data_IF_169441695984
#
_entry.id   IF_169441695984
#
_cell.length_a   1.000
_cell.length_b   1.000
_cell.length_c   1.000
_cell.angle_alpha   90.00
_cell.angle_beta   90.00
_cell.angle_gamma   90.00
#
_symmetry.space_group_name_H-M   'P 1'
#
loop_
_entity.id
_entity.type
_entity.pdbx_description
1 polymer ?
#
# COMPACT_ATOMS: atom_id res chain seq x y z
N UNK A 1 -3.06 43.39 20.02
CA UNK A 1 -3.72 41.88 19.36
C UNK A 1 -4.03 41.05 18.61
N UNK A 2 -2.62 41.81 17.66
CA UNK A 2 -2.40 40.96 16.13
C UNK A 2 -1.13 40.09 16.27
N UNK A 3 -0.20 40.71 17.40
CA UNK A 3 0.94 39.93 18.04
C UNK A 3 0.82 38.28 18.83
N UNK A 4 -0.44 38.59 19.26
CA UNK A 4 -0.58 37.74 20.46
C UNK A 4 -1.48 36.55 19.31
N UNK A 5 -2.48 37.28 18.61
CA UNK A 5 -3.18 35.76 17.57
C UNK A 5 -2.33 35.07 17.17
N UNK A 6 -0.99 35.82 16.40
CA UNK A 6 -0.26 34.78 15.63
C UNK A 6 1.15 34.44 16.62
N UNK A 7 1.00 34.84 17.36
CA UNK A 7 1.70 33.24 18.38
C UNK A 7 0.87 32.31 18.63
N UNK A 8 -0.02 32.54 18.98
CA UNK A 8 -1.29 31.33 19.85
C UNK A 8 -1.35 30.88 18.77
N UNK A 9 -1.68 31.24 16.83
CA UNK A 9 -1.66 29.86 16.20
C UNK A 9 -0.53 29.44 15.93
N UNK A 10 0.57 29.98 15.25
CA UNK A 10 1.86 29.40 15.30
C UNK A 10 1.95 28.13 16.55
N UNK A 11 1.96 28.39 17.62
CA UNK A 11 1.73 27.26 18.75
C UNK A 11 0.46 25.91 18.76
N UNK A 12 -0.68 26.66 17.90
CA UNK A 12 -1.60 25.67 17.51
C UNK A 12 -1.18 24.68 16.39
N UNK A 13 -0.55 25.52 15.47
CA UNK A 13 -0.04 24.91 14.09
C UNK A 13 0.96 23.78 14.39
N UNK A 14 1.66 23.97 15.24
CA UNK A 14 3.06 23.41 15.95
C UNK A 14 2.46 22.15 16.39
N UNK A 15 1.31 22.23 17.28
CA UNK A 15 0.52 21.20 17.74
C UNK A 15 -0.49 20.19 16.63
N UNK A 16 -0.76 21.07 15.90
CA UNK A 16 -1.53 19.96 15.26
C UNK A 16 -0.58 19.58 13.56
N UNK A 17 0.69 20.10 13.60
CA UNK A 17 1.67 19.55 12.83
C UNK A 17 2.17 18.06 13.52
N UNK A 18 2.30 17.94 14.79
CA UNK A 18 2.75 17.28 15.91
C UNK A 18 4.57 16.93 15.28
N UNK A 19 4.73 15.71 14.89
CA UNK A 19 6.25 15.39 14.65
C UNK A 19 6.64 15.81 12.82
N UNK A 20 5.25 16.16 12.36
CA UNK A 20 5.91 16.88 10.92
C UNK A 20 6.72 17.60 10.44
N UNK A 21 7.68 17.81 9.40
CA UNK A 21 8.61 18.81 9.19
C UNK A 21 7.51 19.63 8.21
N UNK A 22 8.12 20.85 8.79
CA UNK A 22 7.62 22.15 7.81
C UNK A 22 8.69 22.74 7.37
N UNK A 23 8.13 23.33 5.90
CA UNK A 23 8.49 24.46 5.37
C UNK A 23 8.11 26.08 6.28
N UNK A 24 9.63 26.52 6.50
CA UNK A 24 9.95 27.31 7.19
C UNK A 24 10.83 28.27 6.66
N UNK A 25 10.58 28.60 4.93
CA UNK A 25 11.67 29.60 4.51
C UNK A 25 11.13 30.58 3.65
N UNK A 26 12.03 31.77 3.04
CA UNK A 26 10.97 32.35 2.80
C UNK A 26 9.66 33.31 3.53
N UNK A 27 9.64 33.42 4.76
CA UNK A 27 7.99 34.20 5.42
C UNK A 27 7.52 33.17 5.31
N UNK A 28 7.40 32.07 5.14
CA UNK A 28 6.66 30.86 4.89
C UNK A 28 6.16 30.13 6.21
N UNK A 29 5.41 29.51 7.03
CA UNK A 29 5.57 28.61 7.66
C UNK A 29 4.13 27.01 7.69
N UNK A 30 4.04 26.44 6.81
CA UNK A 30 3.54 25.54 5.85
C UNK A 30 3.95 23.96 6.43
N UNK A 31 3.16 23.30 6.79
CA UNK A 31 2.44 22.04 6.90
C UNK A 31 2.94 21.64 5.79
N UNK A 32 4.10 21.44 4.99
CA UNK A 32 5.10 21.15 3.89
C UNK A 32 6.22 20.65 3.94
N UNK A 33 6.26 19.50 2.95
CA UNK A 33 7.78 19.17 2.66
C UNK A 33 7.69 18.59 1.16
N UNK A 34 8.79 18.83 0.50
CA UNK A 34 9.70 17.95 -0.63
C UNK A 34 10.40 16.95 -0.39
N UNK A 35 9.47 15.86 -0.93
CA UNK A 35 9.85 14.74 -0.71
C UNK A 35 10.94 14.38 -1.78
N UNK A 36 10.69 15.25 -3.03
CA UNK A 36 12.12 15.30 -4.20
C UNK A 36 11.78 16.26 -4.41
N UNK A 37 12.97 16.75 -5.35
CA UNK A 37 13.16 18.17 -5.88
C UNK A 37 11.69 18.45 -6.65
N UNK A 38 11.08 17.60 -6.99
CA UNK A 38 9.76 18.02 -7.87
C UNK A 38 8.49 17.33 -7.11
N UNK A 39 8.19 16.49 -6.05
CA UNK A 39 7.37 16.13 -5.27
C UNK A 39 7.18 16.82 -4.10
N UNK A 40 6.15 17.28 -3.61
CA UNK A 40 5.96 17.72 -2.32
C UNK A 40 4.75 16.93 -1.70
N UNK A 41 4.74 16.82 -0.84
CA UNK A 41 3.72 16.34 0.04
C UNK A 41 3.36 17.49 1.06
N UNK A 42 1.92 17.74 1.36
CA UNK A 42 1.51 18.49 2.26
C UNK A 42 0.08 18.18 3.18
N UNK A 43 -0.12 19.35 4.16
CA UNK A 43 -1.38 19.05 4.92
C UNK A 43 -2.50 19.74 4.15
N UNK A 44 -3.45 19.45 4.37
CA UNK A 44 -5.00 20.18 3.52
C UNK A 44 -4.64 21.33 3.47
N UNK A 45 -5.11 22.02 2.16
CA UNK A 45 -5.43 23.70 2.35
C UNK A 45 -6.52 24.38 2.78
N UNK A 46 -6.77 25.09 3.45
CA UNK A 46 -7.92 25.28 4.30
C UNK A 46 -8.50 26.41 3.60
N UNK A 47 -9.59 26.43 2.82
CA UNK A 47 -10.14 28.04 2.63
C UNK A 47 -10.74 29.05 3.63
N UNK A 48 -11.21 27.97 4.71
CA UNK A 48 -11.86 29.07 5.53
C UNK A 48 -10.95 29.36 6.97
N UNK A 49 -10.53 30.36 7.24
CA UNK A 49 -10.24 31.51 7.70
C UNK A 49 -9.64 30.51 9.17
N UNK A 50 -10.39 30.50 9.76
CA UNK A 50 -10.75 29.37 11.42
C UNK A 50 -9.91 28.02 11.17
N UNK A 51 -10.09 27.18 9.94
CA UNK A 51 -9.41 26.13 10.11
C UNK A 51 -7.71 26.55 9.45
N UNK A 52 -8.06 27.24 8.95
CA UNK A 52 -6.69 28.15 8.48
C UNK A 52 -5.44 28.44 9.68
N UNK A 53 -6.26 28.75 10.72
CA UNK A 53 -5.71 29.06 12.15
C UNK A 53 -4.78 27.38 12.32
N UNK A 54 -4.96 26.39 12.46
CA UNK A 54 -4.61 25.34 12.94
C UNK A 54 -4.30 24.25 11.45
N UNK A 55 -4.55 24.86 10.25
CA UNK A 55 -3.97 24.13 8.85
C UNK A 55 -3.30 25.27 8.14
N UNK A 56 -2.63 24.34 6.94
CA UNK A 56 -2.15 25.50 5.92
C UNK A 56 -3.36 26.62 5.79
N UNK A 57 -3.24 27.56 5.57
CA UNK A 57 -3.94 28.34 4.92
C UNK A 57 -3.78 28.65 3.41
N UNK A 58 -5.00 28.02 2.26
CA UNK A 58 -5.12 28.11 0.98
C UNK A 58 -4.31 29.02 0.57
N UNK A 59 -4.71 30.39 0.89
CA UNK A 59 -3.80 31.80 0.06
C UNK A 59 -2.24 31.80 0.41
N UNK A 60 -2.08 31.75 1.51
CA UNK A 60 -0.24 30.97 1.11
C UNK A 60 0.47 29.83 1.20
N UNK A 61 -0.49 28.80 0.90
CA UNK A 61 -0.53 27.45 -0.29
C UNK A 61 -0.01 28.06 -1.62
N UNK A 62 -1.24 28.48 -1.96
CA UNK A 62 -1.11 29.29 -3.30
C UNK A 62 0.10 30.33 -4.05
N UNK A 63 0.25 30.97 -2.98
CA UNK A 63 1.11 32.36 -2.81
C UNK A 63 2.74 31.53 -3.60
N UNK A 64 3.13 30.43 -2.29
CA UNK A 64 4.02 29.72 -2.57
C UNK A 64 4.34 28.80 -3.62
N UNK A 65 3.45 28.37 -4.04
CA UNK A 65 3.22 27.53 -5.57
C UNK A 65 3.52 28.13 -6.45
N UNK A 66 2.59 29.78 -6.59
CA UNK A 66 2.89 30.95 -7.75
C UNK A 66 4.31 31.42 -7.56
N UNK A 67 4.58 31.65 -6.55
CA UNK A 67 6.38 32.19 -6.43
C UNK A 67 7.15 31.17 -6.67
N UNK A 68 7.03 30.02 -6.61
CA UNK A 68 8.24 29.37 -7.25
C UNK A 68 7.95 28.14 -7.68
N UNK A 69 7.05 27.91 -8.02
CA UNK A 69 6.63 26.78 -9.18
C UNK A 69 5.44 27.22 -10.18
N UNK A 70 5.20 29.01 -10.90
CA UNK A 70 4.13 29.79 -11.59
C UNK A 70 3.88 28.72 -13.03
N UNK A 71 2.48 28.26 -12.94
CA UNK A 71 2.40 27.24 -14.45
C UNK A 71 2.53 25.99 -14.80
N UNK A 72 3.68 25.46 -13.36
CA UNK A 72 4.86 24.06 -13.58
C UNK A 72 4.47 23.15 -11.73
N UNK A 73 2.63 23.57 -11.56
CA UNK A 73 2.77 23.06 -10.23
C UNK A 73 0.98 22.42 -10.84
N UNK A 74 1.03 21.13 -10.13
CA UNK A 74 -0.37 20.10 -10.13
C UNK A 74 -0.78 19.43 -8.49
N UNK A 75 -1.79 20.07 -8.34
CA UNK A 75 -2.15 19.64 -6.95
C UNK A 75 -2.95 18.10 -6.96
N UNK A 76 -2.79 17.57 -6.09
CA UNK A 76 -3.14 15.98 -6.03
C UNK A 76 -4.44 15.69 -5.03
N UNK A 77 -5.50 16.26 -4.46
CA UNK A 77 -6.40 16.08 -3.18
C UNK A 77 -6.66 14.61 -3.51
N UNK A 78 -6.10 13.98 -2.07
CA UNK A 78 -6.68 12.79 -1.57
C UNK A 78 -7.90 12.09 -0.72
N UNK A 79 -8.72 13.69 -0.46
CA UNK A 79 -9.47 13.34 0.50
C UNK A 79 -10.92 12.87 0.19
N UNK A 80 -11.61 11.82 0.66
CA UNK A 80 -12.51 11.66 0.45
C UNK A 80 -13.52 13.00 1.28
N UNK A 81 -13.59 13.06 2.01
CA UNK A 81 -14.19 13.91 3.32
C UNK A 81 -14.28 15.69 2.73
N UNK A 82 -13.36 15.56 2.35
CA UNK A 82 -13.20 17.36 2.10
C UNK A 82 -12.69 17.86 0.50
N UNK A 83 -13.42 18.99 0.32
CA UNK A 83 -12.76 19.46 -1.24
C UNK A 83 -12.75 21.09 -0.87
N UNK A 84 -12.32 21.73 -1.95
CA UNK A 84 -11.99 23.44 -2.19
C UNK A 84 -12.47 23.79 -3.75
N UNK A 85 -12.61 25.00 -3.57
CA UNK A 85 -12.68 25.44 -4.86
C UNK A 85 -11.15 25.49 -5.73
N UNK A 86 -11.24 24.32 -6.93
CA UNK A 86 -10.17 23.97 -7.89
C UNK A 86 -9.87 25.35 -8.62
N UNK A 87 -10.62 26.31 -9.00
CA UNK A 87 -10.19 27.16 -9.73
C UNK A 87 -9.34 28.42 -8.99
N UNK A 88 -9.13 28.29 -7.78
CA UNK A 88 -8.02 28.86 -6.71
C UNK A 88 -6.98 28.26 -7.04
N UNK A 89 -6.61 27.76 -7.38
CA UNK A 89 -5.07 27.02 -8.35
C UNK A 89 -5.13 26.79 -9.39
N UNK A 90 -6.00 27.32 -10.14
CA UNK A 90 -5.97 27.94 -11.54
C UNK A 90 -6.27 26.78 -12.22
N UNK A 91 -7.50 25.85 -11.88
CA UNK A 91 -7.99 24.44 -12.28
C UNK A 91 -6.62 23.64 -12.21
N UNK A 92 -5.31 23.83 -11.65
CA UNK A 92 -4.58 22.78 -11.69
C UNK A 92 -4.60 21.34 -10.45
N UNK A 93 -5.82 21.04 -10.01
CA UNK A 93 -6.09 20.24 -8.89
C UNK A 93 -6.98 18.81 -9.91
N UNK A 94 -6.49 17.52 -9.60
CA UNK A 94 -6.67 16.48 -9.51
C UNK A 94 -7.37 15.77 -8.22
N UNK A 95 -8.04 14.59 -8.14
CA UNK A 95 -8.73 14.11 -7.56
C UNK A 95 -8.74 12.67 -7.25
N UNK A 96 -8.36 12.14 -6.10
CA UNK A 96 -8.22 10.62 -5.88
C UNK A 96 -8.32 10.30 -4.42
N UNK A 97 -9.88 10.36 -4.39
CA UNK A 97 -10.02 10.24 -3.16
C UNK A 97 -10.14 9.04 -2.64
N UNK A 98 -9.85 8.70 -1.50
CA UNK A 98 -10.27 7.60 -0.57
C UNK A 98 -10.08 7.79 1.09
N UNK A 99 -10.64 7.17 1.91
CA UNK A 99 -11.26 7.24 3.49
C UNK A 99 -9.67 7.16 4.06
N UNK A 100 -10.01 8.12 5.15
CA UNK A 100 -8.74 8.22 5.84
C UNK A 100 -8.50 7.12 6.52
N UNK A 101 -7.76 6.79 6.69
CA UNK A 101 -6.74 5.40 7.55
C UNK A 101 -7.09 4.39 6.81
N UNK A 102 -7.33 4.18 5.75
CA UNK A 102 -7.76 3.00 4.75
C UNK A 102 -6.73 3.00 3.34
N UNK A 103 -6.46 2.30 3.21
CA UNK A 103 -5.32 2.06 1.80
C UNK A 103 -6.70 2.49 0.68
N UNK A 104 -6.13 2.72 -0.54
CA UNK A 104 -6.78 2.80 -1.82
C UNK A 104 -6.63 1.47 -2.42
N UNK A 105 -8.10 1.74 -3.50
CA UNK A 105 -7.97 0.61 -4.42
C UNK A 105 -6.34 0.61 -5.11
N UNK A 106 -6.12 -0.70 -5.82
CA UNK A 106 -5.29 -0.77 -6.67
C UNK A 106 -4.88 -0.21 -8.13
N UNK A 107 -6.05 -0.06 -8.49
CA UNK A 107 -6.06 0.55 -9.97
C UNK A 107 -6.37 1.93 -9.02
N UNK A 108 -7.07 2.78 -8.15
CA UNK A 108 -6.44 3.86 -8.07
C UNK A 108 -4.67 4.54 -8.14
N UNK A 109 -4.46 3.87 -7.43
CA UNK A 109 -2.49 3.63 -7.35
C UNK A 109 -2.18 3.85 -8.49
N UNK A 110 -2.67 3.36 -9.60
CA UNK A 110 -2.40 2.89 -11.14
C UNK A 110 -2.58 4.16 -11.84
N UNK A 111 -3.61 4.54 -11.95
CA UNK A 111 -4.22 6.01 -12.24
C UNK A 111 -3.56 7.71 -11.78
N UNK A 112 -3.36 7.53 -10.24
CA UNK A 112 -2.67 8.43 -10.21
C UNK A 112 -1.71 8.49 -10.33
N UNK A 113 -0.50 7.45 -10.13
CA UNK A 113 1.02 7.30 -10.58
C UNK A 113 0.74 7.31 -12.09
N UNK A 114 -0.02 7.10 -13.04
CA UNK A 114 0.41 7.29 -14.79
C UNK A 114 -0.24 8.85 -14.51
N UNK A 115 -1.23 9.69 -13.85
CA UNK A 115 -1.70 11.11 -14.31
C UNK A 115 -0.14 11.95 -13.64
N UNK A 116 0.99 11.19 -12.43
CA UNK A 116 1.22 12.19 -12.02
C UNK A 116 3.10 11.83 -12.58
N UNK A 117 3.26 10.68 -13.40
CA UNK A 117 4.22 10.74 -14.05
C UNK A 117 3.82 11.43 -15.43
N UNK A 118 2.78 11.60 -16.21
CA UNK A 118 2.58 12.51 -17.42
C UNK A 118 2.75 13.35 -17.35
N UNK A 119 2.19 14.12 -16.14
CA UNK A 119 2.96 15.23 -15.75
C UNK A 119 4.18 16.12 -15.62
N UNK A 120 4.86 15.05 -14.73
CA UNK A 120 6.21 15.21 -14.19
C UNK A 120 6.98 15.04 -15.40
N UNK A 121 6.97 14.30 -16.70
CA UNK A 121 7.69 14.31 -18.09
C UNK A 121 7.10 14.82 -19.27
N UNK A 122 6.05 15.84 -18.88
CA UNK A 122 5.40 17.10 -19.73
C UNK A 122 6.64 18.17 -19.83
N UNK A 123 7.11 18.16 -18.73
CA UNK A 123 8.41 19.71 -18.41
C UNK A 123 9.74 19.65 -16.99
N UNK A 124 10.43 19.39 -17.46
CA UNK A 124 11.46 18.98 -16.30
C UNK A 124 11.19 20.27 -15.23
N UNK A 125 10.35 21.23 -15.41
CA UNK A 125 10.28 21.71 -14.18
C UNK A 125 8.85 21.75 -13.75
N UNK A 126 8.32 20.79 -13.69
CA UNK A 126 7.27 20.51 -13.61
C UNK A 126 6.75 19.75 -12.20
N UNK A 127 6.30 19.76 -11.03
CA UNK A 127 6.26 19.57 -10.01
C UNK A 127 4.67 19.37 -9.55
N UNK A 128 5.12 18.35 -8.52
CA UNK A 128 3.23 18.23 -7.75
C UNK A 128 3.19 18.30 -6.59
N UNK A 129 1.81 19.03 -6.06
CA UNK A 129 1.60 19.05 -4.60
C UNK A 129 0.78 17.64 -4.20
N UNK A 130 1.25 16.65 -3.59
CA UNK A 130 -0.12 15.67 -2.91
C UNK A 130 -0.46 16.25 -1.69
N UNK A 131 -1.55 15.82 -0.86
CA UNK A 131 -2.22 16.39 -0.11
C UNK A 131 -3.20 15.32 0.59
N UNK A 132 -3.83 14.88 1.97
CA UNK A 132 -4.82 14.25 2.15
C UNK A 132 -5.08 15.82 3.06
N UNK A 133 -5.56 15.23 4.63
CA UNK A 133 -6.20 16.31 5.95
C UNK A 133 -4.73 16.48 6.33
N UNK A 134 -3.96 15.51 6.74
CA UNK A 134 -2.54 15.59 7.80
C UNK A 134 -1.24 16.02 6.48
N UNK A 135 -1.62 15.39 5.21
CA UNK A 135 -0.57 15.05 4.37
C UNK A 135 0.66 13.86 5.06
N UNK A 136 -0.06 12.95 5.66
CA UNK A 136 0.92 11.99 6.26
C UNK A 136 0.75 10.06 5.85
N UNK A 137 -0.33 9.60 6.40
CA UNK A 137 -0.64 7.94 5.60
C UNK A 137 -1.09 8.37 4.16
N UNK A 138 -2.27 8.77 3.90
CA UNK A 138 -2.80 8.16 2.45
C UNK A 138 -1.66 9.12 1.30
N UNK A 139 -1.21 10.44 1.82
CA UNK A 139 -0.89 10.99 1.32
C UNK A 139 1.08 10.21 1.02
N UNK A 140 1.33 9.89 1.78
CA UNK A 140 2.94 8.62 2.32
C UNK A 140 2.57 7.72 1.21
N UNK A 141 1.28 7.05 1.01
CA UNK A 141 1.21 5.73 0.15
C UNK A 141 1.02 5.90 -1.20
N UNK A 142 0.59 7.14 -1.71
CA UNK A 142 0.48 7.56 -3.07
C UNK A 142 1.97 7.85 -3.48
N UNK A 143 2.71 8.71 -2.80
CA UNK A 143 3.95 9.22 -3.01
C UNK A 143 5.02 8.06 -3.46
N UNK A 144 4.84 7.10 -2.14
CA UNK A 144 5.50 6.19 -1.71
C UNK A 144 5.54 5.04 -3.81
N UNK A 145 4.17 4.66 -3.74
CA UNK A 145 3.80 3.83 -5.35
C UNK A 145 4.37 4.50 -5.94
N UNK A 146 4.13 5.91 -6.56
CA UNK A 146 4.69 6.58 -7.32
C UNK A 146 6.14 6.79 -7.61
N UNK A 147 6.88 6.64 -6.19
CA UNK A 147 8.66 6.92 -6.10
C UNK A 147 8.92 5.11 -7.17
N UNK A 148 8.27 4.41 -6.22
CA UNK A 148 8.70 2.82 -6.73
C UNK A 148 8.09 2.92 -8.54
N UNK A 149 6.94 3.63 -8.71
CA UNK A 149 6.24 3.17 -10.27
C UNK A 149 7.29 4.17 -11.36
N UNK A 150 8.05 5.48 -10.87
CA UNK A 150 8.84 6.03 -11.53
C UNK A 150 10.42 5.65 -11.40
N UNK A 151 10.77 4.37 -10.93
CA UNK A 151 12.05 3.78 -10.60
C UNK A 151 12.85 4.70 -9.70
N UNK A 152 12.44 5.88 -9.21
CA UNK A 152 13.34 6.75 -7.73
C UNK A 152 13.31 5.91 -6.66
N UNK A 153 13.04 4.90 -6.85
CA UNK A 153 13.28 3.70 -5.94
C UNK A 153 12.94 2.24 -5.97
N UNK A 154 13.80 1.50 -5.54
CA UNK A 154 14.12 0.23 -5.96
C UNK A 154 13.04 -0.73 -5.21
N UNK A 155 11.96 -0.38 -4.27
CA UNK A 155 11.39 -1.41 -3.45
C UNK A 155 10.49 -0.42 -3.36
N UNK A 156 9.49 -0.70 -1.98
CA UNK A 156 8.35 -0.65 -1.47
C UNK A 156 8.86 -0.10 0.02
N UNK A 157 10.16 -0.90 0.97
CA UNK A 157 10.72 -0.47 1.68
C UNK A 157 11.55 1.10 1.48
N UNK A 158 12.46 0.71 0.45
CA UNK A 158 13.38 2.06 0.29
C UNK A 158 12.56 3.25 0.22
N UNK A 159 11.19 2.93 -0.27
CA UNK A 159 10.23 3.87 -0.75
C UNK A 159 9.48 4.78 0.65
N UNK A 160 8.89 3.87 1.63
CA UNK A 160 8.75 4.21 2.92
C UNK A 160 9.06 4.95 4.16
N UNK A 161 10.55 4.40 4.07
CA UNK A 161 11.82 4.46 5.12
C UNK A 161 11.74 6.47 4.02
N UNK A 162 12.23 6.56 3.14
CA UNK A 162 12.67 7.81 2.43
C UNK A 162 11.56 8.33 2.75
N UNK A 163 10.36 8.35 2.67
CA UNK A 163 9.34 9.13 2.41
C UNK A 163 8.84 9.59 4.19
N UNK A 164 9.25 8.31 4.82
CA UNK A 164 9.19 8.44 6.65
C UNK A 164 10.48 9.59 6.89
N UNK A 165 11.49 9.26 6.43
CA UNK A 165 12.42 10.22 7.13
C UNK A 165 12.11 11.69 6.57
N UNK A 166 12.25 12.20 4.71
CA UNK A 166 11.88 13.30 4.48
C UNK A 166 10.55 14.16 5.36
N UNK A 167 9.25 12.84 5.61
CA UNK A 167 7.96 14.02 6.07
C UNK A 167 7.71 14.12 7.69
N UNK A 168 8.55 13.07 8.35
CA UNK A 168 8.70 12.87 9.46
C UNK A 168 9.86 12.90 10.64
N UNK A 169 9.77 13.89 11.69
CA UNK A 169 11.03 13.66 12.51
C UNK A 169 11.37 12.56 13.69
N UNK A 170 10.66 11.58 13.28
CA UNK A 170 9.99 9.98 14.47
C UNK A 170 10.37 9.90 13.49
N UNK A 171 10.17 9.75 11.93
CA UNK A 171 10.53 8.52 11.30
C UNK A 171 8.92 7.75 11.51
N UNK A 172 7.72 8.03 11.28
CA UNK A 172 7.02 7.15 11.38
C UNK A 172 5.41 8.51 10.28
N UNK A 173 6.12 8.34 9.00
CA UNK A 173 4.39 8.92 7.92
C UNK A 173 4.16 7.94 7.57
N UNK A 174 3.89 6.82 6.78
CA UNK A 174 3.09 5.75 6.42
C UNK A 174 3.14 4.46 7.78
N UNK A 175 2.12 4.73 8.78
CA UNK A 175 2.45 4.02 10.11
C UNK A 175 1.50 2.59 10.08
N UNK A 176 0.43 2.91 8.92
CA UNK A 176 -0.94 1.71 9.35
C UNK A 176 -0.64 0.67 8.24
N UNK A 177 -0.27 -0.62 8.64
CA UNK A 177 -0.05 -1.89 8.15
C UNK A 177 -0.58 -1.54 7.08
N UNK A 178 -2.37 -1.77 7.04
CA UNK A 178 -2.71 -2.06 5.52
C UNK A 178 -2.40 -0.95 4.88
N UNK A 179 -2.05 0.18 4.78
CA UNK A 179 -1.63 1.27 3.48
C UNK A 179 0.17 0.68 3.55
N UNK A 180 0.74 0.46 4.23
CA UNK A 180 2.27 -0.11 3.64
C UNK A 180 1.84 -1.52 3.21
N UNK A 181 1.45 -2.49 3.03
CA UNK A 181 0.59 -3.72 2.16
C UNK A 181 0.40 -3.13 1.02
N UNK A 182 -0.75 -2.02 0.91
CA UNK A 182 -0.41 -1.98 -0.64
C UNK A 182 0.33 -1.09 -1.30
N UNK A 183 1.51 -0.53 -0.69
CA UNK A 183 2.42 0.21 -1.24
C UNK A 183 3.60 -1.33 -1.89
N UNK A 184 3.75 -2.36 -0.76
CA UNK A 184 4.22 -3.26 -0.84
C UNK A 184 3.22 -3.95 -2.47
N UNK A 185 2.42 -4.32 -2.33
CA UNK A 185 1.50 -5.01 -3.48
C UNK A 185 1.16 -4.52 -4.76
N UNK A 186 1.44 -3.02 -4.50
CA UNK A 186 1.82 -2.44 -6.00
C UNK A 186 3.22 -2.32 -5.93
N UNK A 187 4.40 -2.18 -5.62
CA UNK A 187 5.57 -2.30 -6.11
C UNK A 187 6.00 -4.04 -6.76
N UNK A 188 5.00 -4.86 -6.11
CA UNK A 188 5.00 -6.19 -6.64
C UNK A 188 4.59 -6.21 -8.09
N UNK A 189 3.45 -5.29 -8.41
CA UNK A 189 2.40 -5.42 -9.49
C UNK A 189 4.22 -4.46 -10.74
N UNK A 190 4.69 -3.25 -10.13
CA UNK A 190 5.56 -2.66 -11.32
C UNK A 190 7.02 -3.60 -11.23
N UNK A 191 7.36 -4.38 -10.24
CA UNK A 191 7.91 -5.31 -10.61
C UNK A 191 8.03 -6.47 -11.25
N UNK A 192 6.93 -6.87 -11.64
CA UNK A 192 5.94 -8.22 -12.41
C UNK A 192 5.64 -7.77 -13.41
N UNK A 193 5.56 -8.71 -14.35
CA UNK A 193 5.08 -8.95 -16.04
C UNK A 193 3.83 -8.99 -15.87
N UNK A 194 3.22 -9.08 -14.73
CA UNK A 194 1.64 -9.80 -14.71
C UNK A 194 0.92 -8.48 -14.85
N UNK A 195 -0.29 -8.09 -15.84
CA UNK A 195 -1.45 -7.53 -15.54
C UNK A 195 -2.09 -7.68 -14.10
N UNK A 196 -2.43 -6.56 -13.52
CA UNK A 196 -3.12 -6.68 -12.40
C UNK A 196 -4.78 -7.05 -13.07
N UNK A 197 -5.52 -7.94 -12.48
CA UNK A 197 -6.60 -8.33 -12.50
C UNK A 197 -7.23 -8.69 -10.98
N UNK A 198 -8.69 -8.60 -11.14
CA UNK A 198 -9.37 -8.90 -9.98
C UNK A 198 -9.65 -10.37 -10.00
N UNK A 199 -9.54 -11.13 -8.98
CA UNK A 199 -9.30 -12.47 -9.09
C UNK A 199 -10.49 -13.04 -7.67
N UNK A 200 -11.56 -13.64 -8.27
CA UNK A 200 -12.96 -13.83 -7.43
C UNK A 200 -11.97 -14.93 -6.75
N UNK A 201 -12.45 -15.40 -5.03
CA UNK A 201 -12.17 -16.31 -3.91
C UNK A 201 -13.23 -16.35 -3.11
N UNK A 202 -13.18 -17.39 -2.63
CA UNK A 202 -14.02 -17.81 -1.73
C UNK A 202 -13.27 -17.75 -0.10
N UNK A 203 -13.79 -16.66 0.74
CA UNK A 203 -13.44 -16.89 1.96
C UNK A 203 -14.31 -17.63 2.88
N UNK A 204 -13.73 -18.62 3.12
CA UNK A 204 -14.27 -19.85 3.49
C UNK A 204 -13.87 -19.97 5.59
N UNK A 205 -12.89 -19.64 5.55
CA UNK A 205 -12.22 -19.95 7.31
C UNK A 205 -11.34 -18.73 7.48
N UNK A 206 -11.81 -18.19 8.96
CA UNK A 206 -11.07 -17.08 9.81
C UNK A 206 -10.25 -17.79 10.95
N UNK A 207 -9.02 -17.97 11.04
CA UNK A 207 -8.30 -18.83 12.20
C UNK A 207 -7.45 -17.31 13.10
N UNK A 208 -7.72 -17.36 14.02
CA UNK A 208 -6.83 -16.40 15.32
C UNK A 208 -6.35 -17.01 16.19
N UNK A 209 -5.00 -16.87 16.64
CA UNK A 209 -4.14 -17.21 17.05
C UNK A 209 -4.79 -17.39 18.81
N UNK A 210 -4.56 -18.74 19.24
CA UNK A 210 -4.80 -19.26 20.47
C UNK A 210 -4.70 -18.19 21.43
N UNK A 211 -5.09 -17.60 22.29
CA UNK A 211 -4.54 -16.77 23.89
C UNK A 211 -5.82 -16.37 24.53
N UNK A 212 -5.37 -16.49 25.57
CA UNK A 212 -5.86 -15.59 26.49
C UNK A 212 -6.89 -14.44 26.73
N UNK A 213 -6.14 -13.43 26.04
CA UNK A 213 -6.88 -12.08 25.76
C UNK A 213 -7.52 -12.10 24.43
N UNK A 214 -7.41 -12.76 23.99
CA UNK A 214 -8.56 -12.99 22.80
C UNK A 214 -9.51 -13.77 23.10
N UNK A 215 -9.50 -14.95 23.98
CA UNK A 215 -10.44 -15.64 25.15
C UNK A 215 -11.83 -14.45 25.59
N UNK A 216 -10.63 -13.67 26.34
CA UNK A 216 -11.10 -12.50 26.84
C UNK A 216 -12.23 -11.14 26.52
N UNK A 217 -12.08 -11.13 24.87
CA UNK A 217 -12.91 -10.63 23.95
C UNK A 217 -14.69 -11.07 24.38
N UNK A 218 -14.58 -12.28 24.40
CA UNK A 218 -16.07 -13.00 24.55
C UNK A 218 -16.62 -12.96 22.80
N UNK A 219 -18.07 -12.39 23.16
CA UNK A 219 -18.59 -12.13 21.64
C UNK A 219 -18.30 -11.29 20.61
N UNK A 220 -17.85 -11.65 19.58
CA UNK A 220 -17.36 -10.51 18.43
C UNK A 220 -17.83 -10.43 17.14
N UNK A 221 -17.92 -9.72 16.77
CA UNK A 221 -18.56 -9.93 15.06
C UNK A 221 -17.78 -9.54 14.12
N UNK A 222 -17.29 -10.36 13.02
CA UNK A 222 -16.58 -10.31 11.97
C UNK A 222 -17.15 -9.35 10.60
N UNK A 223 -17.02 -8.27 10.53
CA UNK A 223 -17.46 -8.34 8.66
C UNK A 223 -16.67 -8.38 7.81
N UNK A 224 -17.03 -8.52 6.80
CA UNK A 224 -16.46 -9.02 6.08
C UNK A 224 -16.94 -7.77 4.70
N UNK A 225 -16.21 -7.08 3.50
CA UNK A 225 -16.72 -5.75 2.88
C UNK A 225 -15.67 -5.74 1.78
N UNK A 226 -16.17 -5.71 0.53
CA UNK A 226 -15.49 -5.58 -0.86
C UNK A 226 -15.23 -4.09 -1.12
N UNK A 227 -14.22 -3.41 -1.17
CA UNK A 227 -14.27 -2.00 -2.31
C UNK A 227 -14.28 -2.25 -3.71
N UNK A 228 -15.18 -1.50 -4.30
CA UNK A 228 -15.04 -1.23 -5.86
C UNK A 228 -14.37 -0.08 -5.98
N UNK A 229 -13.37 0.48 -6.88
CA UNK A 229 -13.03 0.83 -7.58
C UNK A 229 -14.11 2.33 -8.15
N UNK A 230 -13.99 2.84 -7.35
CA UNK A 230 -15.03 4.19 -8.63
C UNK A 230 -14.05 5.22 -8.88
N UNK A 231 -13.65 5.24 -10.39
CA UNK A 231 -12.94 6.23 -10.63
C UNK A 231 -13.18 7.71 -10.66
N UNK A 232 -14.35 8.36 -10.14
CA UNK A 232 -14.72 9.50 -10.38
C UNK A 232 -14.92 9.99 -8.57
N UNK A 233 -15.34 9.20 -7.98
CA UNK A 233 -16.30 9.44 -6.90
C UNK A 233 -15.50 8.56 -5.36
N UNK A 234 -15.99 8.79 -4.16
CA UNK A 234 -15.67 8.13 -2.89
C UNK A 234 -16.23 7.27 -2.83
N UNK A 235 -15.72 5.57 -3.20
CA UNK A 235 -16.34 4.26 -2.92
C UNK A 235 -16.42 4.18 -1.67
N UNK A 236 -17.34 3.61 -1.11
CA UNK A 236 -17.44 3.17 0.37
C UNK A 236 -17.42 1.37 0.13
N UNK A 237 -17.01 0.80 1.56
CA UNK A 237 -16.94 -0.97 1.42
C UNK A 237 -18.00 -1.09 1.33
N UNK A 238 -18.78 -2.20 0.48
CA UNK A 238 -20.21 -2.78 0.44
C UNK A 238 -19.77 -3.67 1.55
N UNK A 239 -20.54 -3.67 2.63
CA UNK A 239 -20.36 -4.82 3.74
C UNK A 239 -21.32 -6.12 3.31
N UNK A 240 -20.77 -7.63 2.71
CA UNK A 240 -21.54 -8.51 2.23
C UNK A 240 -22.22 -9.47 3.83
N UNK A 241 -20.78 -9.67 4.26
CA UNK A 241 -21.77 -10.21 5.74
C UNK A 241 -20.51 -9.73 7.21
N UNK A 242 -21.50 -9.78 8.42
CA UNK A 242 -20.98 -10.05 9.52
C UNK A 242 -21.57 -10.85 10.04
N UNK A 243 -20.63 -11.86 10.66
CA UNK A 243 -20.75 -13.02 11.11
C UNK A 243 -20.13 -12.86 12.95
N UNK A 244 -20.88 -13.80 13.81
CA UNK A 244 -20.73 -13.87 15.19
C UNK A 244 -19.33 -14.80 15.14
N UNK A 245 -18.70 -14.28 16.23
CA UNK A 245 -17.49 -15.87 16.98
C UNK A 245 -17.14 -15.40 18.85
N UNK A 246 -17.38 -16.80 19.38
CA UNK A 246 -17.45 -16.42 20.42
C UNK A 246 -15.94 -16.72 21.09
N UNK A 247 -15.08 -15.94 20.91
CA UNK A 247 -14.08 -16.50 21.95
C UNK A 247 -13.54 -17.37 22.80
N UNK A 248 -14.47 -16.99 23.67
CA UNK A 248 -14.79 -18.46 24.83
C UNK A 248 -14.75 -20.05 24.25
N UNK A 249 -15.40 -20.37 22.81
CA UNK A 249 -15.85 -21.33 22.51
C UNK A 249 -14.86 -21.77 21.32
N UNK A 250 -14.40 -20.93 20.66
CA UNK A 250 -13.34 -21.14 19.24
C UNK A 250 -12.87 -19.62 18.91
N UNK A 251 -11.47 -20.42 18.25
CA UNK A 251 -10.69 -19.10 17.66
C UNK A 251 -10.78 -19.49 16.06
N UNK A 252 -11.58 -20.58 15.58
CA UNK A 252 -11.75 -20.57 14.13
C UNK A 252 -13.14 -20.27 13.82
N UNK A 253 -13.56 -19.05 13.11
CA UNK A 253 -14.61 -19.09 12.29
C UNK A 253 -14.78 -19.84 10.85
N UNK A 254 -16.02 -20.95 10.78
CA UNK A 254 -15.89 -20.93 9.58
C UNK A 254 -17.02 -20.59 9.01
N UNK A 255 -17.08 -20.19 7.73
CA UNK A 255 -17.80 -20.12 6.93
C UNK A 255 -18.77 -20.28 5.78
N UNK A 256 -20.16 -20.99 5.82
CA UNK A 256 -20.83 -22.12 5.84
C UNK A 256 -22.27 -21.18 5.18
N UNK A 257 -22.31 -20.83 3.65
CA UNK A 257 -21.88 -21.07 2.86
C UNK A 257 -20.77 -19.90 2.92
N UNK A 258 -19.77 -20.30 1.62
CA UNK A 258 -18.19 -19.54 1.71
C UNK A 258 -18.51 -17.92 1.26
N UNK A 259 -17.72 -17.21 1.49
CA UNK A 259 -18.44 -15.70 0.69
C UNK A 259 -17.33 -15.31 -0.46
N UNK A 260 -18.18 -15.39 -1.47
CA UNK A 260 -17.38 -15.03 -2.52
C UNK A 260 -17.11 -13.38 -2.78
N UNK A 261 -15.29 -13.46 -2.73
CA UNK A 261 -14.61 -11.78 -2.55
C UNK A 261 -13.93 -11.65 -3.93
N UNK A 262 -13.93 -10.65 -4.57
CA UNK A 262 -12.96 -9.99 -5.90
C UNK A 262 -12.86 -8.47 -5.60
N UNK A 263 -11.49 -8.77 -5.56
CA UNK A 263 -10.38 -7.05 -5.25
C UNK A 263 -9.91 -7.06 -4.25
N UNK A 264 -10.65 -5.18 -3.52
CA UNK A 264 -9.70 -5.02 -2.75
C UNK A 264 -10.85 -5.81 -1.08
N UNK A 265 -10.47 -6.32 0.23
CA UNK A 265 -11.13 -6.98 0.53
C UNK A 265 -10.89 -6.18 2.23
N UNK A 266 -11.82 -5.74 2.72
CA UNK A 266 -11.80 -5.30 4.01
C UNK A 266 -12.26 -6.48 4.84
N UNK A 267 -11.47 -6.86 5.68
CA UNK A 267 -11.72 -7.35 7.51
C UNK A 267 -11.94 -6.53 8.33
N UNK A 268 -13.37 -6.84 9.35
CA UNK A 268 -13.26 -5.89 10.79
C UNK A 268 -13.62 -6.70 11.54
N UNK A 269 -13.25 -6.54 12.91
CA UNK A 269 -13.31 -6.93 13.95
C UNK A 269 -13.91 -5.93 14.93
N UNK A 270 -15.92 -6.43 15.34
CA UNK A 270 -16.20 -5.32 16.58
C UNK A 270 -16.65 -5.69 17.38
N UNK A 271 -16.73 -5.40 18.60
CA UNK A 271 -17.75 -5.69 19.54
C UNK A 271 -18.34 -4.92 19.69
N UNK A 272 -20.03 -5.50 20.42
CA UNK A 272 -21.29 -4.69 20.50
C UNK A 272 -21.52 -3.84 21.57
N UNK A 273 -21.02 -3.85 22.60
CA UNK A 273 -21.64 -3.13 24.03
C UNK A 273 -19.98 -2.81 24.70
N UNK A 274 -19.46 -1.44 24.37
CA UNK A 274 -19.75 -0.71 23.33
C UNK A 274 -19.09 -1.31 21.66
N UNK A 275 -19.78 -0.43 20.85
CA UNK A 275 -19.54 -0.59 19.17
C UNK A 275 -18.27 -0.04 19.10
N UNK A 276 -17.15 -0.97 19.35
CA UNK A 276 -15.73 -1.12 19.26
C UNK A 276 -15.07 -1.64 18.11
N UNK A 277 -14.48 -1.08 17.77
CA UNK A 277 -13.53 -1.47 16.89
C UNK A 277 -12.44 -2.22 17.21
N UNK A 278 -12.39 -3.66 16.88
CA UNK A 278 -11.26 -4.35 17.66
C UNK A 278 -10.12 -4.42 17.24
N UNK A 279 -10.39 -4.36 15.88
CA UNK A 279 -8.93 -4.41 14.53
C UNK A 279 -9.78 -4.41 13.71
N UNK A 280 -9.02 -3.82 12.24
CA UNK A 280 -9.23 -4.11 10.56
C UNK A 280 -8.20 -4.37 10.16
N UNK A 281 -7.89 -4.74 8.70
CA UNK A 281 -7.20 -5.02 7.84
C UNK A 281 -7.59 -5.13 6.44
N UNK A 282 -6.86 -4.64 5.32
CA UNK A 282 -7.01 -5.06 4.04
C UNK A 282 -6.34 -6.09 3.51
N UNK A 283 -6.84 -7.04 2.43
CA UNK A 283 -6.17 -7.80 1.66
C UNK A 283 -6.78 -6.97 -0.03
N UNK A 284 -5.97 -8.06 -0.24
CA UNK A 284 -6.16 -7.87 -2.19
C UNK A 284 -6.36 -9.35 -2.73
N UNK A 285 -7.26 -9.84 -3.56
CA UNK A 285 -7.33 -11.03 -3.69
C UNK A 285 -6.36 -11.32 -4.74
N UNK A 286 -6.10 -10.88 -5.57
CA UNK A 286 -5.13 -10.84 -6.73
C UNK A 286 -3.47 -11.65 -6.25
N UNK A 287 -2.88 -10.63 -5.13
CA UNK A 287 -2.18 -10.92 -3.89
C UNK A 287 -2.03 -12.17 -3.34
N UNK A 288 -3.35 -12.09 -2.82
CA UNK A 288 -3.23 -13.55 -1.75
C UNK A 288 -3.05 -15.01 -3.05
N UNK A 289 -3.95 -15.02 -4.08
CA UNK A 289 -4.08 -16.32 -5.40
C UNK A 289 -2.34 -16.37 -5.63
N UNK A 290 -1.98 -15.10 -6.12
CA UNK A 290 -0.27 -14.62 -6.31
C UNK A 290 0.62 -15.35 -5.25
N UNK A 291 0.73 -15.09 -4.19
CA UNK A 291 2.04 -15.08 -2.81
C UNK A 291 1.55 -15.34 -1.43
N UNK A 292 0.51 -16.47 -1.35
CA UNK A 292 -0.21 -16.88 -0.06
C UNK A 292 0.26 -18.48 -0.78
N UNK A 293 0.49 -19.38 0.58
CA UNK A 293 0.72 -20.69 0.78
C UNK A 293 -0.54 -21.12 -0.16
N UNK A 294 -0.34 -21.73 -0.84
CA UNK A 294 -1.56 -22.62 -1.38
C UNK A 294 -1.49 -24.36 -1.67
N UNK A 295 -2.31 -25.04 -0.45
CA UNK A 295 -3.09 -26.29 -0.78
C UNK A 295 -4.01 -26.66 -1.84
N UNK A 296 -3.50 -27.64 -2.63
CA UNK A 296 -4.33 -28.27 -4.02
C UNK A 296 -4.68 -29.47 -3.15
N UNK A 297 -5.98 -30.26 -3.47
CA UNK A 297 -6.34 -31.66 -3.03
C UNK A 297 -7.16 -31.98 -4.90
N UNK A 298 -6.41 -31.39 -5.82
CA UNK A 298 -7.04 -31.42 -6.90
C UNK A 298 -7.69 -30.70 -7.94
N UNK A 299 -9.11 -30.74 -6.96
CA UNK A 299 -10.87 -29.85 -6.79
C UNK A 299 -10.27 -28.69 -7.08
N UNK A 300 -9.97 -28.29 -5.21
CA UNK A 300 -9.61 -27.32 -4.50
C UNK A 300 -8.90 -26.46 -4.41
N UNK A 301 -8.40 -25.30 -5.22
CA UNK A 301 -7.06 -24.65 -4.61
C UNK A 301 -7.74 -23.85 -3.29
N UNK A 302 -6.65 -24.11 -1.91
CA UNK A 302 -6.82 -23.06 -0.81
C UNK A 302 -5.55 -22.54 -0.40
N UNK A 303 -6.10 -21.26 0.06
CA UNK A 303 -4.69 -19.85 -0.35
C UNK A 303 -4.93 -19.62 0.92
N UNK A 304 -3.76 -19.73 1.98
CA UNK A 304 -4.00 -19.66 3.39
C UNK A 304 -2.86 -18.11 3.65
N UNK A 305 -3.68 -16.79 3.95
CA UNK A 305 -2.61 -15.54 3.94
C UNK A 305 -2.92 -15.03 5.59
N UNK A 306 -1.66 -15.66 5.94
CA UNK A 306 -1.35 -15.13 7.78
C UNK A 306 -1.03 -13.58 8.02
N UNK A 307 -1.46 -13.13 8.57
CA UNK A 307 -1.26 -11.77 9.27
C UNK A 307 -0.41 -11.94 10.85
N UNK A 308 0.96 -11.48 11.20
CA UNK A 308 1.23 -11.16 12.16
C UNK A 308 0.55 -10.07 12.81
N UNK A 309 1.05 -9.90 13.98
CA UNK A 309 0.61 -8.21 14.76
C UNK A 309 0.81 -7.26 14.36
N UNK A 310 1.97 -7.18 13.59
CA UNK A 310 2.84 -5.82 12.82
C UNK A 310 1.96 -5.86 12.25
N UNK A 311 0.97 -6.82 11.32
CA UNK A 311 0.49 -6.45 9.98
C UNK A 311 -1.38 -5.98 10.32
N UNK A 312 -1.48 -6.10 11.24
CA UNK A 312 -2.94 -5.94 11.80
C UNK A 312 -3.27 -4.08 12.33
N UNK A 313 -3.97 -4.00 11.64
CA UNK A 313 -4.55 -2.22 11.66
C UNK A 313 -4.94 -2.01 13.23
N UNK A 314 -4.58 -1.36 14.33
CA UNK A 314 -5.34 -0.93 15.50
C UNK A 314 -4.62 -1.78 16.79
N UNK A 315 -3.96 -3.22 16.46
CA UNK A 315 -3.62 -4.32 16.84
C UNK A 315 -1.84 -3.97 16.83
N UNK A 316 -1.36 -3.36 15.88
CA UNK A 316 0.44 -2.88 15.54
C UNK A 316 0.69 -2.16 16.23
N UNK A 317 -0.66 -0.74 17.40
CA UNK A 317 0.33 -0.34 17.66
C UNK A 317 0.30 -0.66 19.02
N UNK A 318 -0.37 -2.19 19.99
CA UNK A 318 0.10 -2.44 21.26
C UNK A 318 1.53 -2.87 21.20
N UNK A 319 2.77 -2.00 21.11
CA UNK A 319 3.96 -2.38 20.93
C UNK A 319 4.50 -2.87 22.42
N UNK A 320 3.42 -2.81 23.53
CA UNK A 320 4.56 -3.29 24.67
C UNK A 320 3.76 -4.60 24.97
N UNK A 321 2.91 -5.00 23.89
CA UNK A 321 1.78 -6.35 24.33
C UNK A 321 1.17 -6.52 25.19
N UNK A 322 0.58 -5.44 25.70
CA UNK A 322 -0.27 -5.84 26.86
C UNK A 322 -1.75 -6.33 26.48
N UNK A 323 -2.18 -6.46 25.42
CA UNK A 323 -3.30 -6.96 24.83
C UNK A 323 -3.49 -7.89 24.24
N UNK A 324 -2.29 -7.80 23.21
CA UNK A 324 -2.07 -9.22 22.13
C UNK A 324 -0.69 -9.23 22.20
N UNK A 325 -0.59 -10.32 22.25
CA UNK A 325 0.88 -11.26 22.36
C UNK A 325 1.14 -10.88 21.41
N UNK A 326 3.13 -10.95 21.10
CA UNK A 326 3.89 -10.51 20.00
C UNK A 326 3.79 -11.79 18.58
N UNK A 327 3.13 -12.69 19.02
CA UNK A 327 2.97 -14.42 18.62
C UNK A 327 1.74 -13.98 17.92
N UNK A 328 0.73 -13.28 18.00
CA UNK A 328 -1.01 -13.02 17.58
C UNK A 328 -0.99 -13.03 16.24
N UNK A 329 -1.66 -13.80 15.29
CA UNK A 329 -1.80 -13.89 13.99
C UNK A 329 -3.16 -13.90 13.84
N UNK A 330 -3.50 -13.57 12.62
CA UNK A 330 -4.96 -14.09 11.53
C UNK A 330 -5.00 -14.51 10.77
N UNK A 331 -5.01 -15.72 10.27
CA UNK A 331 -4.96 -16.66 8.78
C UNK A 331 -6.75 -16.54 8.15
N UNK A 332 -6.41 -16.00 6.61
CA UNK A 332 -7.45 -16.30 6.60
C UNK A 332 -7.34 -17.38 5.10
N UNK A 333 -8.22 -18.56 5.21
CA UNK A 333 -8.30 -19.35 4.24
C UNK A 333 -9.11 -19.04 3.09
N UNK A 334 -9.18 -18.81 1.97
CA UNK A 334 -9.33 -18.53 0.48
C UNK A 334 -9.71 -20.10 -0.35
N UNK A 335 -10.57 -20.14 -1.02
CA UNK A 335 -11.35 -21.34 -1.76
C UNK A 335 -11.07 -20.94 -3.18
N UNK A 336 -10.61 -21.31 -3.93
CA UNK A 336 -11.25 -21.16 -5.79
C UNK A 336 -11.12 -22.53 -5.95
N UNK A 337 -11.91 -23.12 -7.12
CA UNK A 337 -12.65 -24.31 -8.05
C UNK A 337 -11.03 -24.24 -8.75
N UNK A 338 -10.52 -25.44 -8.83
CA UNK A 338 -9.29 -25.68 -10.20
C UNK A 338 -10.65 -25.82 -11.42
N UNK A 339 -10.78 -25.07 -12.00
CA UNK A 339 -11.50 -25.35 -13.42
C UNK A 339 -9.85 -25.52 -14.24
N UNK A 340 -9.30 -27.00 -14.28
CA UNK A 340 -8.88 -27.74 -15.16
C UNK A 340 -9.74 -28.19 -16.37
N UNK A 341 -10.36 -26.98 -17.15
CA UNK A 341 -10.32 -27.11 -18.64
C UNK A 341 -9.20 -27.00 -19.90
N UNK A 342 -8.82 -28.35 -20.05
CA UNK A 342 -8.33 -28.79 -21.30
C UNK A 342 -9.27 -27.59 -22.44
N UNK A 343 -8.64 -26.11 -22.58
CA UNK A 343 -8.82 -25.51 -23.64
C UNK A 343 -8.31 -25.55 -24.32
N UNK A 344 -8.23 -26.11 -25.36
CA UNK A 344 -7.16 -26.09 -26.71
C UNK A 344 -7.80 -24.35 -26.88
N UNK A 345 -6.19 -23.59 -26.57
CA UNK A 345 -6.67 -22.00 -27.08
C UNK A 345 -6.67 -22.46 -28.72
N UNK A 346 -8.03 -21.72 -29.48
CA UNK A 346 -8.56 -21.69 -30.43
C UNK A 346 -8.45 -19.67 -30.04
N UNK A 347 -7.81 -19.38 -30.91
CA UNK A 347 -8.21 -17.74 -30.95
C UNK A 347 -9.50 -17.36 -31.23
N UNK A 348 -10.09 -16.49 -30.57
CA UNK A 348 -11.25 -15.81 -30.90
C UNK A 348 -10.97 -14.81 -30.15
N UNK A 349 -12.07 -13.63 -31.58
CA UNK A 349 -11.41 -12.14 -32.07
C UNK A 349 -11.67 -11.28 -30.56
N UNK A 350 -10.68 -10.49 -30.56
CA UNK A 350 -10.66 -9.73 -30.01
C UNK A 350 -11.88 -8.61 -29.61
N UNK A 351 -13.10 -9.06 -28.24
CA UNK A 351 -13.72 -7.94 -27.81
C UNK A 351 -12.79 -7.08 -27.03
N UNK A 352 -12.45 -5.72 -27.39
CA UNK A 352 -11.96 -4.60 -26.74
C UNK A 352 -12.55 -4.42 -25.89
N UNK A 353 -12.35 -4.50 -24.02
CA UNK A 353 -12.84 -4.52 -23.12
C UNK A 353 -12.29 -3.43 -22.39
N UNK A 354 -13.17 -2.34 -22.76
CA UNK A 354 -12.59 -0.80 -22.17
C UNK A 354 -12.02 -0.37 -20.73
N UNK A 355 -12.46 -1.51 -19.63
CA UNK A 355 -12.50 -1.48 -18.49
C UNK A 355 -11.40 -2.08 -17.96
N UNK A 356 -10.29 -2.69 -19.09
CA UNK A 356 -8.81 -3.02 -18.73
C UNK A 356 -7.71 -2.27 -19.05
N UNK A 357 -7.69 -1.72 -17.72
CA UNK A 357 -6.49 -0.73 -18.09
C UNK A 357 -4.88 -1.94 -18.43
N UNK A 358 -4.74 -2.37 -19.46
CA UNK A 358 -3.43 -2.88 -19.83
C UNK A 358 -2.55 -2.00 -19.99
N UNK A 359 -1.73 -1.83 -18.89
CA UNK A 359 -0.22 -1.27 -19.43
C UNK A 359 0.43 -2.17 -20.20
N UNK A 360 0.73 -2.15 -21.09
CA UNK A 360 1.80 -2.52 -22.46
C UNK A 360 3.42 -2.54 -21.66
N UNK A 361 4.19 -3.33 -21.80
CA UNK A 361 5.18 -3.52 -21.77
C UNK A 361 6.55 -2.39 -22.18
N UNK A 362 5.60 -1.33 -23.40
CA UNK A 362 6.11 -0.62 -23.98
C UNK A 362 6.15 0.47 -23.85
N UNK A 363 5.76 0.93 -22.51
CA UNK A 363 6.09 2.17 -21.47
C UNK A 363 6.84 1.78 -20.30
N UNK A 364 7.51 0.54 -20.82
CA UNK A 364 8.39 0.27 -19.22
C UNK A 364 10.06 0.39 -20.08
N UNK A 365 10.25 0.28 -21.09
CA UNK A 365 11.22 0.34 -22.04
C UNK A 365 12.28 2.03 -21.62
N UNK A 366 11.83 2.56 -21.32
CA UNK A 366 12.74 3.86 -21.38
C UNK A 366 13.36 3.81 -19.88
N UNK A 367 13.57 3.02 -19.09
CA UNK A 367 14.35 2.95 -17.79
C UNK A 367 15.53 2.93 -18.30
N UNK A 368 16.84 3.70 -17.58
CA UNK A 368 17.81 3.34 -17.84
C UNK A 368 18.77 2.01 -17.61
N UNK A 369 19.88 1.53 -19.07
CA UNK A 369 19.55 0.20 -18.37
C UNK A 369 20.81 -0.57 -17.60
N UNK A 370 20.82 0.31 -16.57
CA UNK A 370 22.02 0.10 -15.38
C UNK A 370 20.99 -0.18 -14.34
N UNK A 371 21.01 -1.08 -14.16
CA UNK A 371 20.54 -2.12 -12.93
C UNK A 371 19.55 -3.26 -13.02
N UNK A 372 19.99 -4.47 -13.71
CA UNK A 372 19.35 -5.67 -13.70
C UNK A 372 20.61 -6.38 -13.76
N UNK A 373 21.10 -7.35 -13.21
CA UNK A 373 21.79 -8.60 -12.99
C UNK A 373 20.49 -9.74 -12.97
N UNK A 374 20.72 -10.05 -14.24
CA UNK A 374 19.52 -11.05 -14.79
C UNK A 374 20.21 -12.19 -14.02
N UNK A 375 19.27 -12.53 -13.19
CA UNK A 375 19.25 -14.65 -12.53
C UNK A 375 18.48 -14.87 -13.91
N UNK A 376 19.50 -15.39 -14.52
CA UNK A 376 18.85 -16.97 -15.45
C UNK A 376 18.81 -17.93 -14.54
N UNK A 377 16.72 -18.20 -14.50
CA UNK A 377 16.52 -19.04 -13.85
C UNK A 377 16.99 -20.38 -15.27
N UNK A 378 17.66 -21.03 -15.24
CA UNK A 378 17.80 -22.30 -16.12
C UNK A 378 16.71 -23.41 -15.29
N UNK A 379 15.72 -23.36 -16.59
CA UNK A 379 14.51 -24.39 -16.38
C UNK A 379 15.29 -25.74 -17.18
N UNK A 380 15.82 -26.51 -16.25
CA UNK A 380 15.84 -27.79 -17.44
C UNK A 380 14.40 -28.48 -17.51
N UNK A 381 13.85 -28.65 -18.44
CA UNK A 381 13.29 -29.17 -19.09
C UNK A 381 13.81 -30.93 -19.28
N UNK A 382 13.57 -31.63 -17.83
CA UNK A 382 13.88 -33.21 -18.29
C UNK A 382 12.80 -34.20 -19.06
N UNK A 383 12.47 -34.24 -19.96
CA UNK A 383 11.36 -35.04 -20.80
C UNK A 383 11.25 -36.69 -20.23
N UNK A 384 10.95 -37.32 -18.99
CA UNK A 384 11.08 -38.67 -18.57
C UNK A 384 10.14 -39.02 -19.81
N UNK A 385 10.87 -39.94 -21.06
CA UNK A 385 10.20 -40.65 -21.93
C UNK A 385 10.46 -42.02 -21.33
N UNK A 386 11.08 -42.95 -20.28
CA UNK A 386 11.54 -44.34 -20.53
C UNK A 386 11.20 -44.87 -19.34
N UNK A 387 10.71 -46.08 -19.36
CA UNK A 387 10.53 -47.08 -18.50
C UNK A 387 11.92 -47.59 -17.90
N UNK A 388 12.62 -47.92 -16.59
CA UNK A 388 13.11 -48.49 -15.84
C UNK A 388 13.67 -48.01 -14.42
N UNK A 389 13.23 -48.58 -13.73
CA UNK A 389 13.60 -49.01 -12.16
C UNK A 389 15.21 -49.22 -11.63
N UNK A 390 15.59 -48.03 -11.13
CA UNK A 390 16.94 -47.95 -10.64
C UNK A 390 16.97 -47.13 -9.33
N UNK A 391 17.20 -47.47 -8.18
CA UNK A 391 17.53 -47.29 -7.11
C UNK A 391 18.95 -46.90 -6.72
N UNK A 392 18.87 -45.41 -6.74
CA UNK A 392 20.19 -44.93 -6.08
C UNK A 392 20.14 -43.97 -5.26
N UNK A 393 20.94 -44.20 -3.85
CA UNK A 393 21.23 -43.20 -2.77
C UNK A 393 21.85 -41.73 -2.76
N UNK A 394 21.38 -41.42 -1.48
CA UNK A 394 21.63 -39.74 -0.96
C UNK A 394 23.77 -39.32 -1.21
N UNK A 395 23.52 -38.71 -1.48
CA UNK A 395 25.53 -38.30 -1.68
C UNK A 395 25.55 -36.92 -1.31
N UNK A 396 26.78 -36.52 -0.20
CA UNK A 396 27.02 -35.59 1.01
C UNK A 396 27.73 -34.40 0.09
N UNK A 397 27.69 -33.15 0.63
CA UNK A 397 28.78 -31.93 0.24
C UNK A 397 30.16 -32.34 -0.16
N UNK A 398 30.72 -32.00 -0.90
CA UNK A 398 32.02 -31.21 -0.98
C UNK A 398 32.34 -31.00 -3.06
N UNK A 399 32.78 -29.81 -3.15
CA UNK A 399 33.97 -30.05 -4.01
C UNK A 399 33.42 -29.62 -5.61
N UNK A 400 33.21 -28.90 -6.75
CA UNK A 400 34.03 -28.22 -7.28
C UNK A 400 33.76 -26.91 -7.39
N UNK A 401 35.61 -26.67 -7.52
CA UNK A 401 36.18 -25.01 -7.52
C UNK A 401 36.39 -24.15 -8.66
N UNK A 402 36.69 -22.97 -8.58
CA UNK A 402 37.39 -22.26 -10.16
C UNK A 402 37.02 -21.83 -11.06
N UNK A 403 36.81 -20.70 -10.98
CA UNK A 403 37.72 -19.61 -12.02
C UNK A 403 36.77 -18.44 -11.85
N UNK A 404 37.41 -17.40 -10.70
CA UNK A 404 37.50 -15.93 -10.63
C UNK A 404 38.97 -15.56 -11.06
N UNK A 405 38.42 -14.29 -12.06
CA UNK A 405 39.21 -13.33 -12.75
C UNK A 405 38.25 -12.49 -13.00
N UNK A 406 38.42 -10.85 -12.50
CA UNK A 406 39.00 -10.28 -11.75
C UNK A 406 38.31 -9.08 -11.13
N UNK A 407 38.30 -8.87 -10.09
CA UNK A 407 37.73 -7.60 -9.25
C UNK A 407 38.46 -7.37 -8.08
N UNK A 408 39.90 -7.07 -8.01
CA UNK A 408 40.50 -6.69 -6.34
C UNK A 408 39.87 -5.22 -6.18
N UNK A 409 40.21 -4.64 -5.15
CA UNK A 409 40.06 -3.39 -4.53
C UNK A 409 40.14 -2.36 -4.72
N UNK A 410 39.51 -1.30 -3.58
CA UNK A 410 39.48 -1.34 -2.34
C UNK A 410 38.05 -0.56 -1.85
N UNK A 411 37.96 -0.32 -0.51
CA UNK A 411 38.68 -0.59 0.64
C UNK A 411 37.75 -0.47 1.73
N UNK A 412 36.73 -1.41 2.16
CA UNK A 412 36.33 -0.76 3.78
C UNK A 412 37.60 -0.65 4.78
N UNK A 413 37.54 0.32 5.41
CA UNK A 413 38.17 0.24 6.86
C UNK A 413 37.04 0.14 7.90
N UNK A 414 37.02 -1.01 8.18
CA UNK A 414 36.26 -1.03 9.98
C UNK A 414 37.70 -0.54 11.54
N UNK A 415 36.91 0.40 12.06
CA UNK A 415 37.28 -0.13 13.20
C UNK A 415 36.51 0.25 14.44
N UNK A 416 36.57 -0.88 15.08
CA UNK A 416 36.14 -1.57 16.52
C UNK A 416 36.29 -0.68 17.54
N UNK A 417 35.56 -0.32 18.81
CA UNK A 417 35.76 -0.19 20.10
C UNK A 417 36.24 1.47 20.61
N UNK A 418 35.71 1.84 21.04
CA UNK A 418 35.60 1.88 23.02
C UNK A 418 33.70 2.48 23.22
#
# INVERSE_FOLDING_TARGET
>A
MANTISLMSNVIRNVVSKKRIRYKEKGYDLDLTYINDNIIAMGYPAPDKLEGLFRNRLEDVFKLLEENHAQHYKIYNLCSERSYDVAKFRGRVAVYPFDDHNPPTIELIQRFCSDVDMWLKEDSSNVVAVHCKAGKGRTGTMICAYLVFSGIKKSADEALAWYDEKRTKDRKGVTIPSQRRYVQYFSKLVCSSVPYSKVSLNVCEIRFSESSCVQNLGMVECSISVLHDSATENAKPDRLKTLPIDFQKSFVLTIKPSIPVSGDVKFELTKKSPDKIICHFWLNTFFVRNYSPCESDGTVNKYIHTLSKSEIDDVHKDSEHKRFSEEFKISIVFEAENFSNDVQAEASEKERNENVLNFERSDYDSLSPNCYAEKKVLTAIVNDNTTKSQTIETLDHKDIVVNQHTCNQCLLRTYNSW
#
